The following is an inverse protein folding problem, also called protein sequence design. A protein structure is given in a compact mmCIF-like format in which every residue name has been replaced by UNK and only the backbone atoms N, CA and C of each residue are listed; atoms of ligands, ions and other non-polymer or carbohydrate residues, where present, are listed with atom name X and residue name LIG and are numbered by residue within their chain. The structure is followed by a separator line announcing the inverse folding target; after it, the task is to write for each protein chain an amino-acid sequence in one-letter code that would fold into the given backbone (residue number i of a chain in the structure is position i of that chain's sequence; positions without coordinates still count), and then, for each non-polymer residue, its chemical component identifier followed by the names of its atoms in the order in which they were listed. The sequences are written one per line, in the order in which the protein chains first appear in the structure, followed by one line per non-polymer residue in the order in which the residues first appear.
data_IF_437202738881
#
_entry.id   IF_437202738881
#
_cell.length_a   1.000
_cell.length_b   1.000
_cell.length_c   1.000
_cell.angle_alpha   90.00
_cell.angle_beta   90.00
_cell.angle_gamma   90.00
#
_symmetry.space_group_name_H-M   'P 1'
#
loop_
_entity.id
_entity.type
_entity.pdbx_description
1 polymer ?
#
# COMPACT_ATOMS: atom_id res chain seq x y z
N UNK A 1 23.25 -8.34 4.45
CA UNK A 1 21.46 -8.62 3.96
C UNK A 1 20.56 -7.07 4.55
N UNK A 2 20.21 -6.48 3.52
CA UNK A 2 19.58 -4.76 3.71
C UNK A 2 17.83 -4.99 4.35
N UNK A 3 17.82 -4.88 5.65
CA UNK A 3 16.53 -4.54 6.54
C UNK A 3 14.77 -4.05 5.44
N UNK A 4 15.74 -3.31 4.02
CA UNK A 4 14.66 -2.91 3.06
C UNK A 4 14.02 -3.79 2.11
N UNK A 5 15.29 -4.66 1.96
CA UNK A 5 14.65 -5.69 1.02
C UNK A 5 13.51 -6.90 2.15
N UNK A 6 13.87 -7.28 3.75
CA UNK A 6 13.15 -7.93 4.54
C UNK A 6 11.50 -6.96 4.53
N UNK A 7 11.77 -6.07 4.64
CA UNK A 7 10.41 -5.06 5.12
C UNK A 7 9.53 -5.24 3.64
N UNK A 8 10.04 -4.37 2.03
CA UNK A 8 9.24 -4.83 1.23
C UNK A 8 9.12 -6.11 0.69
N UNK A 9 9.55 -7.05 1.13
CA UNK A 9 9.14 -8.74 0.80
C UNK A 9 7.66 -8.94 1.83
N UNK A 10 7.64 -8.49 3.26
CA UNK A 10 6.68 -8.31 3.69
C UNK A 10 5.13 -7.70 3.28
N UNK A 11 5.68 -6.31 2.97
CA UNK A 11 4.80 -5.60 2.56
C UNK A 11 4.55 -6.38 1.05
N UNK A 12 5.02 -6.27 0.17
CA UNK A 12 4.34 -6.75 -1.09
C UNK A 12 3.51 -8.42 -1.15
N UNK A 13 4.02 -8.98 0.40
CA UNK A 13 3.09 -10.50 0.57
C UNK A 13 1.70 -9.81 0.89
N UNK A 14 1.39 -8.96 2.22
CA UNK A 14 0.81 -8.50 2.41
C UNK A 14 -0.50 -7.71 1.21
N UNK A 15 -0.02 -7.23 0.19
CA UNK A 15 -0.32 -6.74 -0.49
C UNK A 15 -0.92 -7.35 -1.93
N UNK A 16 -0.75 -8.47 -1.90
CA UNK A 16 -0.57 -9.46 -2.72
C UNK A 16 -1.76 -10.11 -2.32
N UNK A 17 -2.61 -10.13 -1.39
CA UNK A 17 -3.87 -10.52 -0.86
C UNK A 17 -5.07 -9.75 -0.97
N UNK A 18 -4.43 -7.91 -1.24
CA UNK A 18 -5.48 -7.28 -1.73
C UNK A 18 -5.28 -7.19 -3.43
N UNK A 19 -4.16 -7.09 -3.97
CA UNK A 19 -4.16 -7.19 -5.43
C UNK A 19 -5.06 -7.73 -5.88
N UNK A 20 -5.59 -9.14 -5.85
CA UNK A 20 -6.65 -9.99 -6.41
C UNK A 20 -7.98 -9.38 -6.04
N UNK A 21 -8.33 -8.92 -4.92
CA UNK A 21 -9.24 -8.21 -4.74
C UNK A 21 -9.65 -6.96 -5.31
N UNK A 22 -8.33 -6.04 -5.31
CA UNK A 22 -8.23 -4.89 -6.21
C UNK A 22 -8.52 -5.00 -8.14
N UNK A 23 -7.76 -6.02 -8.34
CA UNK A 23 -7.56 -6.26 -9.81
C UNK A 23 -9.37 -6.62 -10.30
N UNK A 24 -9.99 -7.59 -9.15
CA UNK A 24 -11.10 -8.06 -9.79
C UNK A 24 -12.29 -6.68 -10.24
N UNK A 25 -11.81 -5.56 -9.09
CA UNK A 25 -12.74 -4.33 -9.30
C UNK A 25 -12.14 -3.29 -10.06
N UNK A 26 -11.12 -3.98 -10.66
CA UNK A 26 -10.57 -3.17 -11.94
C UNK A 26 -9.63 -1.62 -11.47
N UNK A 27 -9.30 -2.28 -10.38
CA UNK A 27 -8.19 -1.12 -9.72
C UNK A 27 -6.72 -2.06 -9.65
N UNK A 28 -6.17 -1.74 -8.72
CA UNK A 28 -4.42 -2.22 -8.36
C UNK A 28 -4.08 -1.06 -6.98
N UNK A 29 -2.83 -1.80 -6.85
CA UNK A 29 -2.22 -1.16 -6.09
C UNK A 29 -0.26 -1.70 -5.92
N UNK A 30 0.55 -0.89 -5.72
CA UNK A 30 2.00 -0.74 -5.99
C UNK A 30 2.60 0.30 -4.44
N UNK A 31 3.91 -0.32 -4.32
CA UNK A 31 4.70 0.40 -3.49
C UNK A 31 5.91 1.15 -4.29
N UNK A 32 5.50 2.68 -3.68
CA UNK A 32 5.75 3.60 -4.69
C UNK A 32 7.14 3.72 -3.85
N UNK A 33 7.08 3.70 -2.45
CA UNK A 33 8.91 3.94 -1.54
C UNK A 33 8.34 3.25 -0.41
N UNK A 34 9.59 3.05 0.62
CA UNK A 34 9.55 2.48 1.84
C UNK A 34 10.58 3.43 2.64
N UNK A 35 10.26 3.83 3.53
CA UNK A 35 10.88 4.67 4.69
C UNK A 35 11.25 3.88 5.93
N UNK A 36 11.87 3.24 5.78
CA UNK A 36 12.21 2.36 7.47
C UNK A 36 12.92 3.42 8.25
N UNK A 37 13.04 4.35 8.26
CA UNK A 37 13.89 4.93 9.36
C UNK A 37 12.79 5.98 9.77
N UNK A 38 11.60 6.54 9.26
CA UNK A 38 10.87 7.28 9.97
C UNK A 38 9.60 6.27 9.79
N UNK A 39 9.51 5.21 9.00
CA UNK A 39 8.03 4.39 9.30
C UNK A 39 7.15 4.48 8.65
N UNK A 40 7.36 5.00 7.43
CA UNK A 40 6.28 5.29 6.22
C UNK A 40 6.39 4.60 4.87
N UNK A 41 5.37 4.52 4.63
CA UNK A 41 5.34 3.25 3.00
C UNK A 41 4.42 4.72 2.50
N UNK A 42 4.56 4.55 1.03
CA UNK A 42 4.35 5.13 0.28
C UNK A 42 3.37 4.15 -1.07
N UNK A 43 2.44 4.47 -0.63
CA UNK A 43 1.90 3.62 -1.56
C UNK A 43 1.38 4.39 -3.12
N UNK A 44 0.97 3.97 -4.23
CA UNK A 44 0.65 4.48 -5.38
C UNK A 44 -0.74 3.40 -6.03
N UNK A 45 -1.60 3.95 -5.90
CA UNK A 45 -3.26 3.17 -5.98
C UNK A 45 -3.43 3.79 -8.05
N UNK A 46 -3.80 2.46 -7.96
CA UNK A 46 -3.82 2.32 -9.86
C UNK A 46 -5.40 1.93 -10.44
N UNK A 47 -5.76 2.54 -11.64
CA UNK A 47 -6.91 2.42 -11.73
C UNK A 47 -8.02 3.00 -11.26
N UNK A 48 -9.75 2.48 -11.32
CA UNK A 48 -10.64 2.78 -11.14
C UNK A 48 -10.98 3.59 -9.44
N UNK A 49 -9.92 2.94 -8.78
CA UNK A 49 -9.78 3.61 -7.18
C UNK A 49 -9.11 5.12 -6.90
N UNK A 50 -8.80 5.40 -8.22
CA UNK A 50 -8.67 6.63 -8.07
C UNK A 50 -9.76 7.63 -8.37
N UNK A 51 -10.94 7.68 -9.15
CA UNK A 51 -11.95 8.09 -9.30
C UNK A 51 -12.82 7.91 -8.38
N UNK A 52 -12.77 7.45 -7.44
CA UNK A 52 -14.20 6.85 -6.22
C UNK A 52 -13.77 8.17 -5.20
N UNK A 53 -13.83 9.90 -5.39
CA UNK A 53 -13.49 10.73 -4.04
C UNK A 53 -14.28 10.12 -2.55
N UNK A 54 -14.62 9.41 -2.81
CA UNK A 54 -15.42 9.12 -0.87
C UNK A 54 -14.29 7.73 -0.46
N UNK A 55 -14.09 6.69 -1.30
CA UNK A 55 -13.52 5.23 -1.26
C UNK A 55 -12.03 5.09 -0.67
N UNK A 56 -10.92 6.45 -1.34
CA UNK A 56 -10.00 6.65 -0.56
C UNK A 56 -9.51 6.43 0.30
N UNK A 57 -10.68 7.01 1.27
CA UNK A 57 -10.08 7.49 2.72
C UNK A 57 -10.22 5.45 3.60
N UNK A 58 -11.38 4.45 3.48
CA UNK A 58 -11.72 3.37 3.75
C UNK A 58 -10.79 2.15 2.78
N UNK A 59 -10.35 2.60 1.96
CA UNK A 59 -9.43 1.91 0.99
C UNK A 59 -7.96 2.28 1.64
N UNK A 60 -7.67 3.40 1.86
CA UNK A 60 -6.35 3.06 2.64
C UNK A 60 -6.68 2.82 3.89
N UNK A 61 -7.32 3.04 4.39
CA UNK A 61 -7.60 2.29 6.20
C UNK A 61 -7.54 1.09 5.69
N UNK A 62 -7.56 -0.29 4.57
CA UNK A 62 -8.24 -1.35 4.82
C UNK A 62 -6.15 -2.04 4.34
N UNK A 63 -5.65 -0.84 3.50
CA UNK A 63 -4.12 -0.98 3.04
C UNK A 63 -3.15 -1.24 4.22
N UNK A 64 -3.68 -0.04 5.03
CA UNK A 64 -3.10 0.27 6.36
C UNK A 64 -2.84 -0.68 7.50
N UNK A 65 -3.90 -1.43 7.48
CA UNK A 65 -4.28 -2.31 8.60
C UNK A 65 -3.59 -3.49 8.48
N UNK A 66 -3.33 -3.90 6.61
CA UNK A 66 -2.89 -5.50 6.24
C UNK A 66 -1.56 -4.75 6.31
N UNK A 67 -0.91 -3.73 6.02
CA UNK A 67 0.69 -3.48 6.45
C UNK A 67 0.92 -3.71 7.77
N UNK A 68 0.61 -3.06 8.44
CA UNK A 68 0.53 -2.88 9.97
C UNK A 68 0.31 -4.45 10.57
N UNK A 69 -0.20 -5.20 10.16
CA UNK A 69 -0.03 -6.74 10.56
C UNK A 69 0.72 -7.35 10.23
N UNK A 70 1.62 -7.05 8.78
CA UNK A 70 2.92 -8.02 8.30
C UNK A 70 4.19 -7.28 8.90
N UNK A 71 3.90 -5.83 8.84
CA UNK A 71 4.96 -4.68 8.99
C UNK A 71 4.39 -3.92 10.24
N UNK A 72 4.42 -4.50 12.14
CA UNK A 72 4.46 -3.50 12.65
C UNK A 72 5.71 -2.46 12.59
N UNK A 73 6.32 -2.29 12.30
CA UNK A 73 7.83 -1.43 12.20
C UNK A 73 6.97 -0.02 11.23
N UNK A 74 6.22 -0.24 10.46
CA UNK A 74 5.57 0.99 9.54
C UNK A 74 4.38 1.82 10.78
N UNK A 75 4.79 2.83 10.76
CA UNK A 75 3.71 3.84 11.76
C UNK A 75 2.47 4.63 10.95
N UNK A 76 3.14 4.40 9.70
CA UNK A 76 2.11 5.52 8.10
C UNK A 76 2.19 5.04 6.73
N UNK A 77 1.13 4.66 6.58
CA UNK A 77 1.13 4.73 5.23
C UNK A 77 0.27 6.44 4.41
N UNK A 78 0.88 6.21 3.26
CA UNK A 78 0.33 7.67 2.44
C UNK A 78 0.05 7.08 0.97
N UNK A 79 -1.18 7.18 0.78
CA UNK A 79 -1.37 6.71 -0.62
C UNK A 79 -1.16 7.85 -1.89
N UNK A 80 0.10 8.02 -3.14
CA UNK A 80 0.57 8.86 -3.65
C UNK A 80 -0.35 8.80 -4.36
N UNK A 81 -0.80 9.99 -5.30
CA UNK A 81 -1.46 9.68 -6.88
C UNK A 81 -0.59 9.95 -7.90
N UNK A 82 -0.78 8.67 -8.89
CA UNK A 82 0.28 8.56 -10.14
C UNK A 82 0.09 10.09 -10.99
N UNK A 83 1.18 10.84 -10.63
CA UNK A 83 0.92 12.05 -11.55
C UNK A 83 1.17 11.59 -13.21
N UNK A 84 -0.06 12.11 -13.67
CA UNK A 84 -0.63 11.94 -14.74
C UNK A 84 0.17 13.44 -15.88
#
# INVERSE_FOLDING_TARGET
MNTYDELKQRIEQALESVRDYLRSDGGDVRVHAIHPDTGVVELELLGNCESCSMSNMTMKAGLEQVIFRSAPEIKKVVAVKPVA
#
